data_IF_360435384590
#
_entry.id   IF_360435384590
#
_cell.length_a   1.000
_cell.length_b   1.000
_cell.length_c   1.000
_cell.angle_alpha   90.00
_cell.angle_beta   90.00
_cell.angle_gamma   90.00
#
_symmetry.space_group_name_H-M   'P 1'
#
loop_
_entity.id
_entity.type
_entity.pdbx_description
1 polymer ?
#
# COMPACT_ATOMS: atom_id res chain seq x y z
N UNK A 1 4.95 21.56 -6.95
CA UNK A 1 5.11 19.78 -6.92
C UNK A 1 5.58 19.76 -5.68
N UNK A 2 4.85 19.48 -4.11
CA UNK A 2 5.70 18.97 -3.22
C UNK A 2 6.02 17.66 -4.05
N UNK A 3 7.99 17.62 -3.45
CA UNK A 3 8.58 16.40 -3.92
C UNK A 3 8.52 15.33 -2.43
N UNK A 4 7.74 14.31 -2.09
CA UNK A 4 8.15 13.72 -1.58
C UNK A 4 9.30 12.59 -1.59
N UNK A 5 9.81 12.92 -2.28
CA UNK A 5 10.94 11.75 -2.85
C UNK A 5 12.72 12.25 -2.54
N UNK A 6 12.60 13.52 -1.97
CA UNK A 6 13.83 14.47 -1.54
C UNK A 6 15.34 13.25 -2.17
N UNK A 7 15.36 13.96 -3.24
CA UNK A 7 16.28 13.01 -3.94
C UNK A 7 17.73 12.35 -3.16
N UNK A 8 18.49 11.52 -3.02
CA UNK A 8 19.07 10.96 -3.24
C UNK A 8 19.48 10.21 -4.84
N UNK A 9 20.33 10.44 -5.28
CA UNK A 9 20.83 10.42 -6.63
C UNK A 9 20.67 9.12 -7.03
N UNK A 10 19.54 8.86 -8.50
CA UNK A 10 19.07 7.22 -8.74
C UNK A 10 20.98 6.42 -8.44
N UNK A 11 20.89 5.83 -7.54
CA UNK A 11 22.37 4.69 -7.80
C UNK A 11 22.21 4.20 -6.33
N UNK A 12 22.14 4.65 -5.10
CA UNK A 12 22.34 4.81 -3.67
C UNK A 12 22.13 3.35 -3.28
N UNK A 13 21.08 2.68 -3.52
CA UNK A 13 19.94 1.79 -3.14
C UNK A 13 19.47 2.10 -2.17
N UNK A 14 19.10 3.51 -1.54
CA UNK A 14 18.23 3.67 -0.73
C UNK A 14 17.00 4.25 -0.57
N UNK A 15 15.80 3.30 -0.35
CA UNK A 15 14.62 2.70 -0.62
C UNK A 15 13.90 4.18 0.26
N UNK A 16 14.40 5.18 0.71
CA UNK A 16 13.99 6.43 1.85
C UNK A 16 14.36 7.17 1.14
N UNK A 17 14.83 7.43 0.22
CA UNK A 17 15.68 9.14 -0.47
C UNK A 17 16.79 9.43 0.82
N UNK A 18 17.13 8.62 1.90
CA UNK A 18 17.67 9.37 2.93
C UNK A 18 16.83 10.06 3.99
N UNK A 19 15.16 9.97 4.02
CA UNK A 19 14.51 11.08 4.71
C UNK A 19 14.29 10.16 6.02
N UNK A 20 14.21 10.93 7.10
CA UNK A 20 14.56 10.40 8.86
C UNK A 20 13.15 11.30 9.01
N UNK A 21 12.51 12.00 8.84
CA UNK A 21 11.52 12.85 9.12
C UNK A 21 10.11 13.10 8.23
N UNK A 22 9.25 13.69 8.67
CA UNK A 22 8.19 14.04 6.89
C UNK A 22 8.36 15.06 6.48
N UNK A 23 8.37 15.30 5.29
CA UNK A 23 8.28 16.49 4.96
C UNK A 23 7.59 17.79 4.30
N UNK A 24 6.10 17.06 4.87
CA UNK A 24 5.04 17.47 5.00
C UNK A 24 5.04 18.63 6.90
N UNK A 25 5.80 18.44 7.39
CA UNK A 25 6.24 18.85 8.82
C UNK A 25 5.56 17.89 10.01
N UNK A 26 6.24 18.40 11.40
CA UNK A 26 6.37 17.57 12.44
C UNK A 26 4.64 17.14 12.24
N UNK A 27 3.43 17.62 12.32
CA UNK A 27 2.33 16.91 12.33
C UNK A 27 1.89 15.86 11.47
N UNK A 28 3.07 15.51 10.63
CA UNK A 28 2.27 14.15 10.12
C UNK A 28 3.40 13.68 9.57
N UNK A 29 2.71 12.27 10.41
CA UNK A 29 3.69 11.26 10.30
C UNK A 29 4.07 10.37 9.09
N UNK A 30 5.36 10.11 8.71
CA UNK A 30 6.08 9.25 7.69
C UNK A 30 6.29 8.24 7.39
N UNK A 31 5.90 7.36 6.91
CA UNK A 31 6.04 5.41 6.67
C UNK A 31 7.10 5.23 5.28
N UNK A 32 8.11 4.35 5.52
CA UNK A 32 8.67 4.50 4.35
C UNK A 32 7.88 2.77 3.98
N UNK A 33 7.50 2.69 2.55
CA UNK A 33 7.18 1.27 2.20
C UNK A 33 8.61 0.31 1.67
N UNK A 34 9.36 0.26 2.02
CA UNK A 34 10.78 -0.65 1.95
C UNK A 34 9.86 -1.73 2.09
N UNK A 35 10.03 -2.61 0.75
CA UNK A 35 9.51 -3.83 0.56
C UNK A 35 10.94 -4.78 -0.41
N UNK A 36 11.23 -5.88 -0.02
CA UNK A 36 12.54 -6.36 -0.92
C UNK A 36 11.02 -7.07 -2.41
N UNK A 37 12.18 -5.88 -3.54
CA UNK A 37 11.81 -6.37 -4.86
C UNK A 37 12.46 -7.83 -5.16
N UNK A 38 11.68 -9.03 -4.80
CA UNK A 38 11.76 -10.10 -5.43
C UNK A 38 10.54 -10.76 -6.02
N UNK A 39 10.52 -11.82 -6.61
CA UNK A 39 9.59 -11.99 -7.73
C UNK A 39 8.42 -13.34 -6.81
N UNK A 40 9.21 -13.67 -5.35
CA UNK A 40 8.34 -14.32 -4.36
C UNK A 40 7.78 -13.61 -3.36
N UNK A 41 6.76 -13.31 -2.86
CA UNK A 41 6.42 -13.12 -1.36
C UNK A 41 6.86 -13.70 -0.62
N UNK A 42 8.61 -13.58 -0.29
CA UNK A 42 9.21 -13.76 0.73
C UNK A 42 8.81 -12.71 2.24
N UNK A 43 9.18 -14.33 3.22
CA UNK A 43 8.80 -14.41 4.62
C UNK A 43 8.80 -12.52 4.86
N UNK A 44 9.73 -11.68 4.49
CA UNK A 44 10.16 -10.11 4.43
C UNK A 44 9.33 -9.45 3.72
N UNK A 45 8.51 -9.66 2.85
CA UNK A 45 7.51 -8.89 2.02
C UNK A 45 6.48 -8.93 3.19
N UNK A 46 5.78 -10.47 3.17
CA UNK A 46 4.53 -10.58 4.21
C UNK A 46 4.80 -9.62 5.32
N UNK A 47 5.80 -9.57 6.07
CA UNK A 47 6.45 -8.94 7.25
C UNK A 47 6.04 -7.67 6.98
N UNK A 48 6.32 -6.91 6.23
CA UNK A 48 6.37 -5.48 5.88
C UNK A 48 5.12 -4.88 5.33
N UNK A 49 4.32 -5.69 5.06
CA UNK A 49 2.88 -5.24 4.20
C UNK A 49 1.85 -5.74 5.88
N UNK A 50 2.43 -6.69 6.83
CA UNK A 50 1.75 -6.39 8.37
C UNK A 50 2.42 -4.90 8.91
N UNK A 51 3.10 -4.70 8.58
CA UNK A 51 4.11 -3.58 9.89
C UNK A 51 3.01 -2.34 9.29
N UNK A 52 2.55 -2.31 7.65
CA UNK A 52 2.13 -1.46 7.69
C UNK A 52 0.97 -1.12 8.33
N UNK A 53 0.06 -2.46 7.76
CA UNK A 53 -1.49 -2.15 8.44
C UNK A 53 -1.69 -1.96 10.04
N UNK A 54 -0.72 -2.33 10.64
CA UNK A 54 -0.67 -2.26 11.87
C UNK A 54 -0.53 -0.53 12.14
N UNK A 55 0.51 0.00 11.57
CA UNK A 55 0.34 1.40 11.26
C UNK A 55 -0.72 1.80 10.98
N UNK A 56 -1.14 1.95 10.05
CA UNK A 56 -2.88 2.15 9.62
C UNK A 56 -3.66 1.73 10.48
N UNK A 57 -3.72 0.67 11.24
CA UNK A 57 -4.59 1.04 12.35
C UNK A 57 -4.66 1.61 13.52
N UNK A 58 -3.76 2.08 13.69
CA UNK A 58 -3.16 3.31 14.88
C UNK A 58 -3.72 4.49 14.57
N UNK A 59 -5.07 4.69 15.28
CA UNK A 59 -5.56 6.34 14.60
C UNK A 59 -4.50 7.30 15.23
N UNK A 60 -3.56 7.54 15.95
CA UNK A 60 -2.60 8.12 16.77
C UNK A 60 -1.66 8.62 15.59
N UNK A 61 -1.31 7.98 14.17
CA UNK A 61 -0.76 7.73 13.41
C UNK A 61 -0.94 8.90 12.29
N UNK A 62 -2.41 9.25 12.34
CA UNK A 62 -2.73 9.68 11.44
C UNK A 62 -3.12 11.41 12.21
N UNK A 63 -2.44 12.75 11.04
CA UNK A 63 -2.51 12.42 9.54
C UNK A 63 -1.09 11.65 9.19
N UNK A 64 -1.02 10.62 8.40
CA UNK A 64 0.11 10.40 7.75
C UNK A 64 0.22 10.09 6.04
N UNK A 65 1.34 9.68 5.93
CA UNK A 65 1.61 9.33 4.61
C UNK A 65 2.78 7.85 4.17
N UNK A 66 2.23 7.31 3.34
CA UNK A 66 3.64 6.40 3.06
C UNK A 66 4.04 6.19 1.31
N UNK A 67 5.64 6.12 1.55
CA UNK A 67 6.29 6.15 0.21
C UNK A 67 7.00 4.75 -0.44
N UNK A 68 7.47 4.58 -1.14
CA UNK A 68 8.35 3.85 -1.77
C UNK A 68 9.38 4.24 -2.24
N UNK A 69 10.25 4.16 -3.04
CA UNK A 69 11.16 5.06 -3.99
C UNK A 69 10.51 6.03 -4.66
N UNK A 70 10.18 5.53 -5.80
CA UNK A 70 9.36 6.54 -6.55
C UNK A 70 7.54 6.49 -6.54
N UNK A 71 7.13 5.61 -5.28
CA UNK A 71 5.69 6.16 -4.86
C UNK A 71 4.65 5.13 -5.81
N UNK A 72 5.24 4.11 -6.62
CA UNK A 72 4.30 3.72 -7.85
C UNK A 72 3.78 2.13 -7.27
N UNK A 73 4.92 1.00 -7.31
CA UNK A 73 4.64 -0.46 -7.35
C UNK A 73 4.34 -0.70 -5.87
N UNK A 74 5.02 -0.57 -4.98
CA UNK A 74 4.99 -0.81 -3.60
C UNK A 74 4.03 0.06 -2.87
N UNK A 75 3.64 1.42 -3.32
CA UNK A 75 2.59 2.50 -2.32
C UNK A 75 1.83 2.46 -3.41
N UNK A 76 1.69 1.65 -4.23
CA UNK A 76 0.49 1.40 -5.47
C UNK A 76 -0.51 0.05 -4.89
N UNK A 77 0.70 -0.72 -4.72
CA UNK A 77 -0.16 -2.22 -4.06
C UNK A 77 -0.71 -1.98 -2.77
N UNK A 78 -0.29 -1.28 -1.76
CA UNK A 78 -0.62 -0.89 0.17
C UNK A 78 -1.87 0.16 -0.48
N UNK A 79 -2.02 1.31 -0.94
CA UNK A 79 -3.13 1.59 -1.61
C UNK A 79 -4.76 1.14 -2.15
N UNK A 80 -3.83 -0.15 -3.22
CA UNK A 80 -5.00 -1.37 -3.58
C UNK A 80 -5.39 -1.57 -2.33
N UNK A 81 -4.67 -2.67 -1.50
CA UNK A 81 -5.07 -3.26 -0.34
C UNK A 81 -5.94 -2.78 0.09
N UNK A 82 -5.41 -1.62 0.29
CA UNK A 82 -6.75 -0.74 1.73
C UNK A 82 -7.86 -0.38 1.04
N UNK A 83 -7.92 0.19 0.23
CA UNK A 83 -8.84 0.85 -0.92
C UNK A 83 -9.99 -0.85 -1.27
N UNK A 84 -9.50 -2.07 -1.67
CA UNK A 84 -9.84 -3.29 -2.01
C UNK A 84 -10.69 -3.74 -0.64
N UNK A 85 -9.92 -3.24 0.58
CA UNK A 85 -10.59 -3.86 1.88
C UNK A 85 -11.78 -3.03 2.59
N UNK A 86 -11.98 -1.91 1.60
CA UNK A 86 -12.68 -0.74 1.78
C UNK A 86 -13.89 -0.87 1.30
N UNK A 87 -13.68 -1.55 0.26
CA UNK A 87 -15.23 -2.09 -0.58
C UNK A 87 -15.23 -1.42 -1.79
N UNK A 88 -13.76 -0.37 -2.71
CA UNK A 88 -13.66 0.15 -3.55
C UNK A 88 -13.98 -0.54 -5.09
N UNK A 89 -14.76 -0.38 -5.94
CA UNK A 89 -14.68 -1.30 -7.25
C UNK A 89 -13.37 -1.61 -8.22
N UNK A 90 -13.48 -2.96 -8.60
CA UNK A 90 -12.01 -3.13 -8.95
C UNK A 90 -11.22 -2.10 -10.41
N UNK A 91 -12.38 -1.51 -10.83
CA UNK A 91 -12.61 -0.51 -11.94
C UNK A 91 -11.38 1.00 -11.19
N UNK A 92 -12.27 1.67 -10.27
CA UNK A 92 -11.88 2.30 -9.50
C UNK A 92 -10.18 2.34 -9.11
N UNK A 93 -10.33 0.67 -8.60
CA UNK A 93 -8.93 0.41 -7.83
C UNK A 93 -7.85 0.83 -9.16
N UNK A 94 -8.10 -0.20 -10.49
CA UNK A 94 -7.39 0.01 -11.52
C UNK A 94 -7.26 1.47 -12.15
N UNK A 95 -7.85 2.69 -11.98
CA UNK A 95 -7.84 3.82 -12.50
C UNK A 95 -7.27 4.64 -11.29
N UNK A 96 -6.74 4.36 -10.28
CA UNK A 96 -6.01 4.65 -9.32
C UNK A 96 -4.55 4.15 -9.24
N UNK A 97 -4.14 2.80 -9.52
CA UNK A 97 -2.95 2.67 -9.39
C UNK A 97 -2.65 3.22 -10.78
N UNK A 98 -3.07 3.32 -12.10
CA UNK A 98 -2.71 3.65 -13.07
C UNK A 98 -2.36 4.82 -13.36
N UNK A 99 -2.89 6.03 -12.37
CA UNK A 99 -2.89 7.30 -11.84
C UNK A 99 -1.31 7.48 -11.86
N UNK A 100 -0.69 6.66 -11.29
CA UNK A 100 0.78 6.45 -11.21
C UNK A 100 1.33 7.12 -12.45
N UNK A 101 1.16 6.41 -13.33
CA UNK A 101 1.94 6.65 -14.97
C UNK A 101 1.78 8.63 -15.40
N UNK A 102 0.79 9.56 -14.39
CA UNK A 102 1.30 10.63 -14.65
C UNK A 102 2.06 11.16 -14.22
N UNK A 103 2.60 10.64 -13.14
CA UNK A 103 3.92 11.14 -11.97
C UNK A 103 5.04 11.06 -13.43
N UNK A 104 6.02 11.89 -12.33
CA UNK A 104 7.23 11.44 -12.99
C UNK A 104 8.17 10.18 -12.64
N UNK A 105 7.56 9.31 -13.35
CA UNK A 105 8.27 7.85 -13.50
C UNK A 105 9.04 7.27 -14.40
N UNK A 106 10.02 6.34 -13.94
CA UNK A 106 11.37 6.01 -15.10
C UNK A 106 10.63 5.06 -16.05
N UNK A 107 9.37 4.45 -15.64
CA UNK A 107 8.62 3.22 -16.56
C UNK A 107 7.31 3.84 -16.53
N UNK A 108 6.69 2.91 -17.50
CA UNK A 108 4.54 3.19 -17.40
C UNK A 108 4.54 2.04 -16.22
N UNK A 109 3.51 2.23 -15.64
CA UNK A 109 2.73 0.61 -15.17
C UNK A 109 1.86 0.24 -15.73
N UNK A 110 2.05 -0.91 -15.84
CA UNK A 110 0.69 -1.95 -16.55
C UNK A 110 0.01 -2.62 -14.88
N UNK A 111 -1.44 -3.02 -15.52
CA UNK A 111 -1.68 -4.00 -14.74
C UNK A 111 -1.28 -5.30 -14.44
N UNK A 112 -0.47 -5.90 -15.19
CA UNK A 112 0.15 -7.17 -15.32
C UNK A 112 1.01 -7.50 -14.29
N UNK A 113 1.64 -6.21 -13.22
CA UNK A 113 2.82 -5.53 -12.63
C UNK A 113 1.93 -6.40 -11.39
N UNK A 114 0.86 -5.88 -10.84
CA UNK A 114 0.38 -6.59 -9.48
C UNK A 114 -1.05 -7.40 -9.65
N UNK A 115 -1.28 -7.44 -10.90
CA UNK A 115 -2.33 -8.44 -10.95
C UNK A 115 -1.95 -9.93 -11.71
N UNK A 116 -0.93 -10.04 -11.65
CA UNK A 116 -0.27 -11.67 -11.73
C UNK A 116 0.56 -11.90 -10.57
N UNK A 117 1.03 -10.77 -9.77
CA UNK A 117 1.38 -11.32 -8.90
C UNK A 117 0.55 -11.37 -7.08
N UNK A 118 -0.50 -10.46 -7.11
CA UNK A 118 -1.15 -10.19 -5.87
C UNK A 118 -3.17 -10.87 -6.56
N UNK A 119 -3.14 -9.79 -7.20
CA UNK A 119 -4.87 -9.77 -7.86
C UNK A 119 -5.14 -10.59 -8.21
N UNK A 120 -4.85 -11.69 -9.09
CA UNK A 120 -4.92 -13.18 -9.35
C UNK A 120 -5.54 -13.79 -8.14
N UNK A 121 -4.17 -13.76 -6.94
CA UNK A 121 -4.35 -14.87 -6.15
C UNK A 121 -5.84 -14.27 -4.86
N UNK A 122 -5.83 -12.79 -4.66
CA UNK A 122 -7.08 -12.40 -4.21
C UNK A 122 -8.33 -13.00 -4.48
N UNK A 123 -8.81 -12.82 -6.09
CA UNK A 123 -9.64 -13.29 -6.63
C UNK A 123 -9.98 -14.85 -6.42
N UNK A 124 -8.70 -15.56 -6.26
CA UNK A 124 -8.76 -16.76 -5.97
C UNK A 124 -9.75 -17.21 -4.26
N UNK A 125 -9.52 -15.81 -3.42
CA UNK A 125 -9.83 -16.72 -2.18
C UNK A 125 -11.01 -17.13 -1.59
N UNK A 126 -11.92 -17.05 -0.59
CA UNK A 126 -13.27 -17.48 -0.59
C UNK A 126 -13.94 -15.92 0.11
N UNK A 127 -14.97 -15.68 -0.14
CA UNK A 127 -15.97 -14.73 -0.34
C UNK A 127 -16.73 -13.99 -1.46
N UNK A 128 -18.03 -13.43 -0.83
CA UNK A 128 -19.03 -13.15 -1.83
C UNK A 128 -18.65 -11.92 -2.44
N UNK A 129 -17.59 -10.78 -2.14
CA UNK A 129 -17.21 -9.62 -2.45
C UNK A 129 -15.95 -9.50 -2.52
N UNK A 130 -15.15 -8.83 -3.34
CA UNK A 130 -13.92 -8.29 -3.78
C UNK A 130 -13.10 -8.14 -2.24
N UNK A 131 -13.82 -7.20 -1.42
CA UNK A 131 -13.48 -6.78 0.03
C UNK A 131 -13.44 -8.17 0.88
N UNK A 132 -14.57 -9.14 0.26
CA UNK A 132 -14.50 -10.28 1.39
C UNK A 132 -13.16 -10.83 1.04
N UNK A 133 -12.99 -11.16 0.00
CA UNK A 133 -11.83 -11.81 -0.84
C UNK A 133 -10.27 -10.98 -0.12
N UNK A 134 -10.56 -9.94 -0.53
CA UNK A 134 -9.41 -9.24 -0.01
C UNK A 134 -9.16 -9.18 1.40
N UNK A 135 -10.02 -9.29 2.42
CA UNK A 135 -9.98 -9.33 3.95
C UNK A 135 -9.16 -10.40 3.73
N UNK A 136 -9.72 -11.64 3.88
CA UNK A 136 -9.50 -13.31 4.04
C UNK A 136 -7.34 -13.19 3.32
N UNK A 137 -7.51 -12.77 2.06
CA UNK A 137 -6.01 -12.77 1.66
C UNK A 137 -5.66 -12.15 2.72
N UNK A 138 -5.51 -10.93 3.06
CA UNK A 138 -4.78 -9.88 4.11
C UNK A 138 -4.39 -10.79 5.49
N UNK A 139 -5.85 -11.74 6.00
CA UNK A 139 -5.64 -12.09 7.27
C UNK A 139 -5.10 -13.85 6.95
N UNK A 140 -5.30 -14.48 5.85
CA UNK A 140 -4.60 -15.83 6.30
C UNK A 140 -3.18 -15.82 5.32
N UNK A 141 -3.33 -15.11 4.31
CA UNK A 141 -1.97 -15.60 3.57
C UNK A 141 -1.08 -14.69 3.99
N UNK A 142 -0.98 -13.17 4.22
CA UNK A 142 -0.12 -11.75 4.63
C UNK A 142 -0.52 -12.07 6.23
N UNK A 143 -1.03 -12.86 6.83
CA UNK A 143 -1.26 -13.03 7.94
C UNK A 143 -1.48 -11.59 9.12
N UNK A 144 -2.38 -10.64 8.53
CA UNK A 144 -2.30 -9.47 9.18
C UNK A 144 -3.56 -9.63 10.54
N UNK A 145 -3.14 -9.09 11.74
CA UNK A 145 -4.20 -9.36 12.51
C UNK A 145 -5.47 -8.82 12.23
N UNK A 146 -6.55 -9.79 12.63
CA UNK A 146 -8.23 -9.26 12.16
C UNK A 146 -8.35 -7.63 12.82
N UNK A 147 -8.09 -7.41 14.11
CA UNK A 147 -8.16 -6.38 14.83
C UNK A 147 -7.29 -4.88 13.83
N UNK A 148 -6.38 -5.71 13.24
CA UNK A 148 -5.67 -4.13 12.44
C UNK A 148 -6.49 -3.96 11.10
N UNK A 149 -7.29 -5.32 10.66
CA UNK A 149 -8.09 -4.86 9.47
C UNK A 149 -9.30 -4.21 9.49
N UNK A 150 -10.30 -4.61 10.55
CA UNK A 150 -11.50 -4.16 11.79
C UNK A 150 -11.00 -2.35 11.57
N UNK A 151 -9.61 -2.17 12.00
CA UNK A 151 -9.23 -0.59 12.90
C UNK A 151 -9.32 -0.08 11.08
N UNK A 152 -8.61 -0.43 10.18
CA UNK A 152 -8.40 0.17 9.04
C UNK A 152 -9.75 0.18 8.54
N UNK A 153 -10.88 -0.59 8.06
CA UNK A 153 -12.24 -0.15 7.56
C UNK A 153 -12.63 0.61 8.36
N UNK A 154 -12.60 0.53 9.64
CA UNK A 154 -13.24 2.09 10.48
C UNK A 154 -13.08 2.82 10.10
N UNK A 155 -12.00 3.14 10.28
CA UNK A 155 -10.84 4.63 10.36
C UNK A 155 -11.05 5.20 8.79
N UNK A 156 -11.14 4.05 8.00
CA UNK A 156 -11.04 4.85 6.30
C UNK A 156 -12.19 4.79 5.81
N UNK A 157 -13.33 4.21 5.96
CA UNK A 157 -14.73 4.19 5.79
C UNK A 157 -15.42 5.24 6.83
N UNK A 158 -16.53 6.04 5.89
CA UNK A 158 -17.11 7.08 6.79
C UNK A 158 -18.20 6.60 7.29
N UNK A 159 -18.16 6.85 8.89
CA UNK A 159 -19.27 6.33 9.24
C UNK A 159 -20.38 6.85 8.61
N UNK A 160 -21.34 5.64 8.64
CA UNK A 160 -22.58 5.30 7.49
C UNK A 160 -23.95 7.17 8.17
N UNK A 161 -23.76 7.85 7.33
CA UNK A 161 -24.83 9.35 7.73
C UNK A 161 -26.22 8.53 7.62
#
# INVERSE_FOLDING_TARGET
EIDLRESVAAGDGNENGGLTASVLGDGVAYYNCSMLWNDSLGEKSLSRIKDIFAILADENNYPLYFHCRIGTDRTGLVAWLVNALCGVSENDLWRDYLFSNFGYIESARTKSKIENRYVKDIKEMPGDTFADKTYNYLKTTLQVPEADLDAVIRIMKEPAK
#
